data_IF_971014849735
#
_entry.id   IF_971014849735
#
_cell.length_a   1.000
_cell.length_b   1.000
_cell.length_c   1.000
_cell.angle_alpha   90.00
_cell.angle_beta   90.00
_cell.angle_gamma   90.00
#
_symmetry.space_group_name_H-M   'P 1'
#
loop_
_entity.id
_entity.type
_entity.pdbx_description
1 polymer ?
#
# COMPACT_ATOMS: atom_id res chain seq x y z
N UNK A 1 -20.86 2.92 -37.98
CA UNK A 1 -19.70 2.62 -37.14
C UNK A 1 -19.59 2.90 -35.65
N UNK A 2 -21.11 3.28 -35.07
CA UNK A 2 -21.20 3.11 -33.51
C UNK A 2 -20.14 2.02 -32.68
N UNK A 3 -20.74 1.17 -33.35
CA UNK A 3 -20.02 -0.41 -32.67
C UNK A 3 -18.75 -0.35 -32.14
N UNK A 4 -17.91 0.64 -33.12
CA UNK A 4 -16.26 1.32 -32.53
C UNK A 4 -16.11 1.68 -31.31
N UNK A 5 -17.22 2.72 -31.12
CA UNK A 5 -17.08 4.00 -29.99
C UNK A 5 -17.51 2.80 -28.82
N UNK A 6 -18.73 2.12 -28.79
CA UNK A 6 -18.47 1.59 -27.63
C UNK A 6 -17.10 1.05 -27.40
N UNK A 7 -16.67 0.22 -28.10
CA UNK A 7 -15.27 -0.90 -27.50
C UNK A 7 -14.32 0.21 -26.78
N UNK A 8 -14.16 1.57 -27.78
CA UNK A 8 -13.16 2.53 -27.36
C UNK A 8 -13.30 2.97 -25.84
N UNK A 9 -14.97 2.86 -25.28
CA UNK A 9 -15.03 3.64 -24.22
C UNK A 9 -14.84 2.05 -23.16
N UNK A 10 -15.20 1.45 -23.15
CA UNK A 10 -15.06 0.40 -22.66
C UNK A 10 -13.25 -0.14 -22.66
N UNK A 11 -12.49 0.07 -23.18
CA UNK A 11 -10.92 0.01 -23.48
C UNK A 11 -10.81 0.64 -22.61
N UNK A 12 -11.06 2.37 -22.67
CA UNK A 12 -10.54 3.32 -22.08
C UNK A 12 -10.53 2.97 -20.12
N UNK A 13 -11.89 2.41 -20.35
CA UNK A 13 -12.59 2.41 -18.50
C UNK A 13 -11.53 1.60 -17.96
N UNK A 14 -11.44 0.29 -18.64
CA UNK A 14 -10.58 -0.76 -17.73
C UNK A 14 -9.20 -0.71 -17.50
N UNK A 15 -8.51 0.96 -18.28
CA UNK A 15 -7.10 1.59 -17.50
C UNK A 15 -7.05 2.46 -16.55
N UNK A 16 -7.95 2.70 -15.78
CA UNK A 16 -7.89 3.47 -15.16
C UNK A 16 -7.82 2.95 -13.46
N UNK A 17 -8.21 1.36 -13.27
CA UNK A 17 -8.46 1.20 -12.45
C UNK A 17 -7.19 0.75 -11.33
N UNK A 18 -6.62 1.55 -10.68
CA UNK A 18 -5.58 1.29 -9.88
C UNK A 18 -5.92 1.19 -8.30
N UNK A 19 -6.08 0.01 -7.84
CA UNK A 19 -6.12 0.01 -6.26
C UNK A 19 -5.19 -0.09 -5.50
N UNK A 20 -4.98 0.35 -4.39
CA UNK A 20 -3.48 -0.09 -3.36
C UNK A 20 -4.54 -1.18 -2.69
N UNK A 21 -3.57 -2.61 -3.04
CA UNK A 21 -3.92 -3.55 -1.85
C UNK A 21 -3.41 -3.72 -0.83
N UNK A 22 -4.42 -4.37 0.42
CA UNK A 22 -3.75 -4.77 1.64
C UNK A 22 -4.63 -6.25 1.63
N UNK A 23 -4.18 -6.44 3.02
CA UNK A 23 -4.88 -8.22 3.13
C UNK A 23 -5.14 -8.08 4.79
N UNK A 24 -6.38 -8.73 4.39
CA UNK A 24 -7.62 -9.10 5.71
C UNK A 24 -7.61 -10.81 5.91
N UNK A 25 -7.82 -11.13 7.28
CA UNK A 25 -8.02 -12.16 7.60
C UNK A 25 -9.59 -13.09 7.66
N UNK A 26 -9.79 -14.17 7.27
CA UNK A 26 -11.08 -14.55 7.68
C UNK A 26 -11.87 -13.75 8.02
N UNK A 27 -11.34 -13.99 9.67
CA UNK A 27 -12.39 -13.63 10.65
C UNK A 27 -11.76 -12.37 11.68
N UNK A 28 -10.79 -11.89 11.07
CA UNK A 28 -10.34 -10.71 11.83
C UNK A 28 -10.82 -9.49 11.73
N UNK A 29 -11.01 -8.56 12.53
CA UNK A 29 -11.20 -6.72 12.14
C UNK A 29 -10.19 -6.18 11.50
N UNK A 30 -8.80 -6.50 11.29
CA UNK A 30 -7.99 -5.90 10.86
C UNK A 30 -7.84 -6.21 9.39
N UNK A 31 -6.59 -4.95 9.01
CA UNK A 31 -5.90 -4.82 7.31
C UNK A 31 -4.75 -5.01 7.84
N UNK A 32 -3.63 -5.46 6.74
CA UNK A 32 -2.28 -6.13 7.18
C UNK A 32 -2.00 -5.50 6.17
N UNK A 33 -0.53 -5.49 6.25
CA UNK A 33 0.66 -5.25 5.04
C UNK A 33 0.48 -6.51 4.18
N UNK A 34 1.46 -6.75 3.47
CA UNK A 34 2.12 -7.90 2.87
C UNK A 34 3.16 -8.76 4.06
N UNK A 35 3.56 -9.66 4.25
CA UNK A 35 4.13 -10.08 5.17
C UNK A 35 4.09 -9.67 6.65
N UNK A 36 2.80 -9.42 6.65
CA UNK A 36 2.17 -9.47 8.78
C UNK A 36 2.70 -11.15 9.13
N UNK A 37 3.14 -11.07 10.33
CA UNK A 37 2.90 -12.68 11.08
C UNK A 37 1.76 -13.13 10.89
N UNK A 38 0.69 -12.40 11.69
CA UNK A 38 -0.80 -12.74 11.40
C UNK A 38 -1.52 -12.99 9.89
N UNK A 39 -0.50 -13.35 9.13
CA UNK A 39 -1.46 -13.61 7.69
C UNK A 39 -0.84 -15.12 7.70
N UNK A 40 -0.36 -15.50 8.43
CA UNK A 40 -0.25 -17.51 8.31
C UNK A 40 -0.98 -17.74 7.76
N UNK A 41 -2.00 -18.09 8.36
CA UNK A 41 -3.20 -18.70 8.24
C UNK A 41 -4.49 -18.09 7.51
N UNK A 42 -4.66 -17.07 6.74
CA UNK A 42 -5.15 -16.59 5.68
C UNK A 42 -5.11 -15.00 5.48
N UNK A 43 -4.86 -14.96 4.23
CA UNK A 43 -4.26 -14.01 3.42
C UNK A 43 -5.34 -13.39 2.59
N UNK A 44 -6.18 -12.73 2.36
CA UNK A 44 -7.32 -11.98 1.61
C UNK A 44 -7.12 -10.63 1.10
N UNK A 45 -6.94 -10.68 -0.03
CA UNK A 45 -7.01 -9.33 -0.59
C UNK A 45 -7.79 -8.29 -0.90
N UNK A 46 -7.74 -7.52 -0.36
CA UNK A 46 -9.01 -6.37 -0.36
C UNK A 46 -8.13 -4.67 -1.07
N UNK A 47 -9.12 -3.78 -1.38
CA UNK A 47 -8.49 -2.78 -1.79
C UNK A 47 -8.31 -1.91 -0.16
N UNK A 48 -7.43 -0.94 -0.03
CA UNK A 48 -7.46 -0.46 1.05
C UNK A 48 -8.44 0.57 1.31
N UNK A 49 -9.17 1.22 0.13
CA UNK A 49 -10.44 2.05 0.30
C UNK A 49 -11.83 1.37 0.60
N UNK A 50 -11.67 -0.09 0.03
CA UNK A 50 -12.50 -0.89 0.92
C UNK A 50 -12.84 -1.16 2.03
N UNK A 51 -11.31 -1.83 2.57
CA UNK A 51 -11.41 -1.98 3.96
C UNK A 51 -11.85 -0.93 4.93
N UNK A 52 -11.26 0.07 4.68
CA UNK A 52 -11.71 1.29 5.51
C UNK A 52 -13.20 1.71 5.12
N UNK A 53 -13.86 1.19 4.17
CA UNK A 53 -15.15 1.41 4.11
C UNK A 53 -16.18 0.59 4.37
N UNK A 54 -15.66 -0.91 4.84
CA UNK A 54 -15.83 -2.15 5.45
C UNK A 54 -16.11 -1.85 7.07
N UNK A 55 -14.65 -1.06 7.49
CA UNK A 55 -14.53 -0.60 9.10
C UNK A 55 -13.06 -1.54 9.72
N UNK A 56 -12.61 -1.65 8.91
CA UNK A 56 -11.56 -2.88 9.07
C UNK A 56 -10.04 -1.90 9.68
N UNK A 57 -9.71 -2.06 11.09
CA UNK A 57 -8.12 -1.24 11.32
C UNK A 57 -7.49 -1.73 10.87
N UNK A 58 -6.17 -0.43 10.87
CA UNK A 58 -5.22 -1.24 10.81
C UNK A 58 -4.19 -1.75 11.89
N UNK A 59 -3.48 -3.09 11.51
CA UNK A 59 -2.77 -3.66 12.51
C UNK A 59 -1.39 -2.51 13.00
N UNK A 60 -1.69 -2.86 14.60
CA UNK A 60 -0.57 -1.99 14.77
C UNK A 60 1.07 -2.42 14.91
N UNK A 61 1.30 -3.80 14.51
CA UNK A 61 2.29 -4.71 14.49
C UNK A 61 2.91 -4.51 12.91
N UNK A 62 2.66 -4.76 12.02
CA UNK A 62 2.67 -4.12 10.49
C UNK A 62 2.68 -2.76 9.94
N UNK A 63 1.93 -2.10 10.83
CA UNK A 63 1.65 -0.39 10.66
C UNK A 63 1.62 -0.53 9.47
N UNK A 64 0.21 -0.64 8.12
CA UNK A 64 0.07 -1.32 6.97
C UNK A 64 -0.25 0.59 6.50
N UNK A 65 -0.47 0.79 5.03
CA UNK A 65 -0.72 2.12 5.05
C UNK A 65 -2.00 2.23 5.37
N UNK A 66 -2.13 3.55 5.34
CA UNK A 66 -3.42 4.14 5.88
C UNK A 66 -4.55 5.19 5.09
N UNK A 67 -3.61 5.76 3.81
CA UNK A 67 -3.80 6.03 2.55
C UNK A 67 -3.39 5.85 1.17
N UNK A 68 -3.92 5.53 0.13
CA UNK A 68 -4.16 5.42 -1.15
C UNK A 68 -2.62 6.54 -1.63
N UNK A 69 -1.77 6.04 -1.71
CA UNK A 69 -0.12 6.22 -2.26
C UNK A 69 -1.16 7.10 -3.89
N UNK A 70 -1.00 8.34 -4.17
CA UNK A 70 -0.38 9.10 -5.69
C UNK A 70 0.52 9.06 -5.59
N UNK A 71 0.90 8.47 -7.13
CA UNK A 71 1.82 8.04 -8.05
C UNK A 71 2.09 9.90 -8.48
N UNK A 72 2.76 10.31 -8.29
CA UNK A 72 3.46 11.82 -8.46
C UNK A 72 4.76 11.10 -8.47
N UNK A 73 5.55 10.29 -9.63
CA UNK A 73 6.61 10.14 -9.59
C UNK A 73 6.84 10.90 -9.94
N UNK A 74 7.31 12.66 -9.29
CA UNK A 74 8.47 13.13 -9.72
C UNK A 74 9.72 13.01 -9.08
N UNK A 75 11.04 12.40 -9.53
CA UNK A 75 11.98 12.42 -8.88
C UNK A 75 12.39 13.31 -7.42
N UNK A 76 12.61 12.80 -6.28
CA UNK A 76 13.33 13.76 -5.39
C UNK A 76 14.39 12.29 -4.38
N UNK A 77 15.13 11.87 -5.06
CA UNK A 77 16.65 11.65 -4.31
C UNK A 77 16.61 12.79 -3.21
N UNK A 78 16.15 12.61 -1.82
CA UNK A 78 16.80 13.69 -0.75
C UNK A 78 16.18 12.69 0.53
N UNK A 79 15.59 11.67 0.78
CA UNK A 79 15.24 11.05 2.24
C UNK A 79 16.82 10.30 2.45
N UNK A 80 17.82 9.66 1.69
CA UNK A 80 18.50 8.53 1.83
C UNK A 80 20.01 9.53 2.63
N UNK A 81 19.79 10.82 2.71
CA UNK A 81 21.05 11.87 3.46
C UNK A 81 20.74 11.91 5.02
N UNK A 82 19.80 11.89 5.46
CA UNK A 82 19.50 11.69 6.86
C UNK A 82 19.72 10.69 7.74
N UNK A 83 19.10 9.41 6.87
CA UNK A 83 20.11 7.95 8.04
C UNK A 83 21.26 7.92 7.88
N UNK A 84 21.89 8.29 6.77
CA UNK A 84 23.42 7.81 6.63
C UNK A 84 23.92 8.92 7.87
N UNK A 85 23.59 10.19 8.25
CA UNK A 85 24.27 10.67 9.12
C UNK A 85 24.49 10.47 10.53
N UNK A 86 23.04 8.97 10.95
CA UNK A 86 22.81 8.96 12.39
C UNK A 86 23.79 7.84 12.26
N UNK A 87 23.66 7.24 11.52
CA UNK A 87 24.27 5.72 11.56
C UNK A 87 25.92 6.07 11.65
N UNK A 88 26.51 6.78 11.12
CA UNK A 88 28.19 7.64 11.45
C UNK A 88 28.35 8.34 12.65
N UNK A 89 27.36 8.90 13.40
CA UNK A 89 27.42 9.61 14.65
C UNK A 89 27.43 8.43 15.81
N UNK A 90 26.48 7.24 15.75
CA UNK A 90 26.70 6.39 17.10
C UNK A 90 27.94 5.52 16.80
N UNK A 91 28.33 5.03 15.27
CA UNK A 91 30.18 4.50 15.46
C UNK A 91 31.00 4.85 16.37
N UNK A 92 30.90 6.17 16.14
CA UNK A 92 32.29 6.92 16.70
C UNK A 92 32.07 7.64 18.29
N UNK A 93 30.96 7.17 18.54
CA UNK A 93 31.12 7.37 20.63
C UNK A 93 31.22 6.03 21.20
N UNK A 94 31.27 4.96 20.26
CA UNK A 94 32.59 3.70 20.61
C UNK A 94 33.60 3.36 20.47
N UNK A 95 34.50 4.59 20.60
CA UNK A 95 35.99 4.36 20.57
C UNK A 95 36.64 5.44 21.69
#
# INVERSE_FOLDING_TARGET
>A
MKKSLLVFVFLSMAIFAIAQTVFITKTGSKYYSDGCRYLSRSCIPISLSDARSEGYEPCSVCYPPTYVYKRHVTHKKKRHAVYKRYHHKSVKKTL
#
